data_IF_223474850530
#
_entry.id   IF_223474850530
#
_cell.length_a   1.000
_cell.length_b   1.000
_cell.length_c   1.000
_cell.angle_alpha   90.00
_cell.angle_beta   90.00
_cell.angle_gamma   90.00
#
_symmetry.space_group_name_H-M   'P 1'
#
loop_
_entity.id
_entity.type
_entity.pdbx_description
1 polymer ?
#
# COMPACT_ATOMS: atom_id res chain seq x y z
N UNK A 1 22.58 -30.29 -3.91
CA UNK A 1 22.74 -29.74 -2.82
C UNK A 1 22.27 -27.79 -3.08
N UNK A 2 20.82 -27.28 -3.23
CA UNK A 2 20.63 -26.18 -3.88
C UNK A 2 21.12 -25.08 -3.12
N UNK A 3 21.71 -24.02 -3.30
CA UNK A 3 21.15 -22.76 -3.10
C UNK A 3 21.46 -21.44 -4.57
N UNK A 4 19.76 -21.01 -4.71
CA UNK A 4 19.58 -19.96 -5.34
C UNK A 4 19.54 -18.97 -4.36
N UNK A 5 20.36 -18.17 -4.73
CA UNK A 5 20.27 -16.64 -4.06
C UNK A 5 19.85 -15.86 -4.84
N UNK A 6 18.74 -15.60 -5.15
CA UNK A 6 17.78 -14.74 -5.92
C UNK A 6 17.18 -13.91 -5.33
N UNK A 7 17.80 -12.39 -4.49
CA UNK A 7 17.24 -11.33 -4.46
C UNK A 7 16.16 -11.22 -4.66
N UNK A 8 14.91 -10.97 -4.34
CA UNK A 8 13.40 -10.65 -4.67
C UNK A 8 13.61 -9.47 -4.32
N UNK A 9 13.73 -8.22 -5.09
CA UNK A 9 13.41 -6.98 -4.90
C UNK A 9 11.50 -7.02 -5.29
N UNK A 10 11.10 -7.24 -3.77
CA UNK A 10 9.53 -7.66 -3.40
C UNK A 10 9.12 -5.81 -3.92
N UNK A 11 8.62 -5.20 -5.17
CA UNK A 11 8.23 -4.33 -5.66
C UNK A 11 6.95 -4.52 -5.42
N UNK A 12 6.27 -4.14 -4.00
CA UNK A 12 4.82 -5.06 -3.33
C UNK A 12 4.09 -4.01 -3.53
N UNK A 13 3.40 -4.21 -4.84
CA UNK A 13 2.36 -3.65 -5.43
C UNK A 13 1.36 -4.84 -4.96
N UNK A 14 1.03 -5.16 -3.70
CA UNK A 14 -0.16 -6.19 -3.86
C UNK A 14 -1.68 -5.78 -4.02
N UNK A 15 -1.80 -5.75 -5.45
CA UNK A 15 -3.32 -5.41 -5.57
C UNK A 15 -4.16 -6.34 -5.16
N UNK A 16 -5.35 -6.47 -4.11
CA UNK A 16 -6.22 -7.59 -3.41
C UNK A 16 -7.56 -7.22 -3.73
N UNK A 17 -8.35 -8.14 -4.57
CA UNK A 17 -9.73 -8.24 -4.24
C UNK A 17 -10.33 -8.65 -2.85
N UNK A 18 -10.45 -7.70 -1.71
CA UNK A 18 -11.36 -8.19 -0.80
C UNK A 18 -12.77 -7.93 -0.71
N UNK A 19 -13.22 -8.74 -0.59
CA UNK A 19 -14.63 -8.65 -0.70
C UNK A 19 -15.63 -8.17 -1.91
N UNK A 20 -15.18 -7.77 -3.37
CA UNK A 20 -15.19 -7.16 -4.34
C UNK A 20 -14.85 -5.67 -4.42
N UNK A 21 -13.86 -5.41 -3.47
CA UNK A 21 -13.43 -3.94 -2.99
C UNK A 21 -11.88 -4.18 -3.69
N UNK A 22 -11.26 -2.59 -4.33
CA UNK A 22 -10.43 -2.65 -4.52
C UNK A 22 -9.66 -2.03 -3.35
N UNK A 23 -7.82 -2.74 -3.14
CA UNK A 23 -7.51 -2.65 -1.67
C UNK A 23 -6.02 -2.71 -2.91
N UNK A 24 -5.01 -1.22 -2.06
CA UNK A 24 -3.98 -0.89 -2.42
C UNK A 24 -3.55 -1.34 -1.21
N UNK A 25 -2.01 -2.37 -1.12
CA UNK A 25 -1.12 -2.23 -0.18
C UNK A 25 -0.09 -1.52 -0.27
N UNK A 26 0.35 -0.44 0.18
CA UNK A 26 1.90 0.34 0.16
C UNK A 26 2.63 -0.64 1.29
N UNK A 27 3.64 -0.72 0.93
CA UNK A 27 4.73 -0.69 2.07
C UNK A 27 5.53 0.55 2.44
N UNK A 28 5.75 1.23 4.38
CA UNK A 28 6.32 1.99 4.40
C UNK A 28 6.94 1.88 5.71
N UNK A 29 7.84 2.79 6.14
CA UNK A 29 8.92 2.59 7.58
C UNK A 29 7.49 2.88 8.66
N UNK A 30 7.89 2.86 9.69
CA UNK A 30 7.63 3.28 11.29
C UNK A 30 8.83 4.74 11.50
N UNK A 31 9.07 5.52 12.49
CA UNK A 31 9.80 5.97 13.04
C UNK A 31 11.06 5.29 13.63
N UNK A 32 10.77 4.33 13.40
CA UNK A 32 11.93 3.16 14.54
C UNK A 32 12.64 2.42 13.05
N UNK A 33 12.33 2.63 12.09
CA UNK A 33 12.66 1.70 10.40
C UNK A 33 12.07 0.56 10.26
N UNK A 34 11.06 0.08 10.61
CA UNK A 34 10.47 -1.65 11.10
C UNK A 34 8.93 -1.54 9.54
N UNK A 35 9.29 -2.55 9.13
CA UNK A 35 8.38 -2.30 7.90
C UNK A 35 7.05 -2.37 8.22
N UNK A 36 6.38 -1.63 7.57
CA UNK A 36 4.63 -1.64 7.52
C UNK A 36 3.99 -1.56 6.34
N UNK A 37 2.82 -1.52 6.34
CA UNK A 37 2.04 -1.17 5.54
C UNK A 37 0.76 0.12 5.45
N UNK A 38 0.65 0.86 4.55
CA UNK A 38 -0.67 1.14 4.10
C UNK A 38 -1.62 0.67 3.36
N UNK A 39 -3.06 1.06 3.85
CA UNK A 39 -4.04 0.39 2.91
C UNK A 39 -4.91 1.55 2.55
N UNK A 40 -5.13 1.51 1.10
CA UNK A 40 -6.26 2.26 0.90
C UNK A 40 -7.25 1.76 0.09
N UNK A 41 -8.54 1.96 0.54
CA UNK A 41 -9.52 0.95 -0.07
C UNK A 41 -10.78 2.14 -0.33
N UNK A 42 -11.95 1.70 -1.45
CA UNK A 42 -12.81 2.28 -1.64
C UNK A 42 -14.17 1.58 -0.75
N UNK A 43 -14.95 2.70 0.08
CA UNK A 43 -15.87 2.24 0.75
C UNK A 43 -17.16 2.99 0.28
N UNK A 44 -18.16 2.95 -0.55
CA UNK A 44 -19.49 3.72 -0.51
C UNK A 44 -19.13 4.84 -0.75
N UNK A 45 -18.16 4.96 -2.49
CA UNK A 45 -17.83 6.28 -2.92
C UNK A 45 -17.03 7.32 -1.90
N UNK A 46 -16.38 6.57 -1.18
CA UNK A 46 -15.45 7.34 0.31
C UNK A 46 -13.99 6.48 -0.39
N UNK A 47 -12.93 7.47 -0.29
CA UNK A 47 -11.61 6.96 -0.41
C UNK A 47 -11.36 6.17 1.02
N UNK A 48 -10.44 5.49 1.54
CA UNK A 48 -10.22 5.26 3.04
C UNK A 48 -9.40 4.84 3.13
N UNK A 49 -8.18 5.63 3.99
CA UNK A 49 -6.77 5.40 3.97
C UNK A 49 -6.36 4.86 5.79
N UNK A 50 -6.20 3.91 5.49
CA UNK A 50 -5.82 3.55 7.10
C UNK A 50 -3.98 3.01 6.83
N UNK A 51 -3.61 3.84 8.47
CA UNK A 51 -2.19 3.62 8.83
C UNK A 51 -2.08 2.55 9.67
N UNK A 52 -0.67 2.14 9.87
CA UNK A 52 -0.50 1.16 10.39
C UNK A 52 -0.72 0.84 11.77
N UNK A 53 -1.16 0.52 12.60
CA UNK A 53 -2.08 0.70 14.03
C UNK A 53 -1.04 1.30 14.82
N UNK A 54 -1.07 2.06 15.33
CA UNK A 54 -0.35 2.90 16.94
C UNK A 54 0.99 3.62 16.59
N UNK A 55 1.40 3.81 15.02
CA UNK A 55 2.17 4.14 14.98
C UNK A 55 2.54 5.13 13.29
N UNK A 56 3.15 6.30 13.51
CA UNK A 56 3.64 7.03 12.37
C UNK A 56 4.18 6.33 11.26
N UNK A 57 3.18 6.32 9.97
CA UNK A 57 3.92 5.82 9.02
C UNK A 57 5.17 7.04 7.99
N UNK A 58 6.21 6.37 7.93
CA UNK A 58 7.08 7.06 7.45
C UNK A 58 7.38 6.46 5.79
N UNK A 59 7.35 7.23 4.34
CA UNK A 59 7.18 7.35 3.22
C UNK A 59 8.37 7.97 2.82
N UNK A 60 9.01 6.85 1.99
CA UNK A 60 10.10 7.43 0.93
C UNK A 60 9.95 7.85 0.12
N UNK A 61 10.05 8.66 -1.10
CA UNK A 61 9.68 9.02 -2.53
C UNK A 61 9.41 8.32 -3.29
N UNK A 62 9.91 6.81 -3.43
CA UNK A 62 9.27 5.97 -4.14
C UNK A 62 7.87 5.74 -3.24
N UNK A 63 7.76 5.43 -2.71
CA UNK A 63 6.67 4.82 -1.52
C UNK A 63 5.73 6.10 -1.52
N UNK A 64 5.67 7.19 -1.46
CA UNK A 64 4.97 8.60 -1.76
C UNK A 64 4.79 8.22 -3.28
N UNK A 65 5.00 8.32 -4.20
CA UNK A 65 5.02 8.18 -5.35
C UNK A 65 3.65 6.70 -5.83
N UNK A 66 3.89 5.89 -5.03
CA UNK A 66 3.34 4.15 -4.64
C UNK A 66 1.83 4.97 -4.18
N UNK A 67 1.84 5.55 -3.50
CA UNK A 67 0.75 6.60 -2.76
C UNK A 67 -0.50 6.91 -3.12
N UNK A 68 0.29 7.80 -4.24
CA UNK A 68 -0.05 9.07 -4.95
C UNK A 68 -0.87 8.53 -6.29
N UNK A 69 -0.20 7.27 -6.75
CA UNK A 69 -1.16 6.25 -7.95
C UNK A 69 -2.80 5.69 -7.39
N UNK A 70 -1.99 5.05 -5.81
CA UNK A 70 -3.13 4.45 -5.61
C UNK A 70 -4.39 5.17 -5.10
N UNK A 71 -3.97 6.65 -4.58
CA UNK A 71 -4.84 7.72 -4.61
C UNK A 71 -5.34 8.34 -5.61
N UNK A 72 -5.29 7.92 -6.71
CA UNK A 72 -5.83 8.77 -7.87
C UNK A 72 -6.56 7.66 -8.22
N UNK A 73 -6.31 6.11 -8.08
CA UNK A 73 -6.78 5.50 -9.04
C UNK A 73 -8.52 5.30 -7.76
N UNK A 74 -8.07 5.18 -6.59
CA UNK A 74 -9.23 4.84 -5.79
C UNK A 74 -10.10 6.29 -5.71
N UNK A 75 -9.53 7.33 -5.91
CA UNK A 75 -10.89 8.63 -6.70
C UNK A 75 -11.36 8.35 -7.83
N UNK A 76 -11.04 7.88 -8.69
CA UNK A 76 -11.65 7.32 -9.94
C UNK A 76 -12.75 6.89 -9.75
N UNK A 77 -12.64 5.56 -8.70
CA UNK A 77 -13.09 4.54 -8.46
C UNK A 77 -14.50 5.08 -7.86
N UNK A 78 -14.42 6.66 -6.39
CA UNK A 78 -15.07 6.51 -6.02
C UNK A 78 -16.15 7.58 -6.58
N UNK A 79 -15.86 8.02 -7.57
CA UNK A 79 -16.48 8.79 -8.62
C UNK A 79 -17.24 7.71 -9.60
N UNK A 80 -17.16 6.69 -9.39
CA UNK A 80 -18.09 5.96 -10.62
C UNK A 80 -19.15 5.54 -9.47
#
# INVERSE_FOLDING_TARGET
MLTAEQGQEHHGELHGSALGRQVWRISCGDIVNRERCLTVLVERNRVVLVGPPGETAVLTAGQLGQLRNALREAAEQAER
#
